data_IF_059923095300
#
_entry.id   IF_059923095300
#
_cell.length_a   1.000
_cell.length_b   1.000
_cell.length_c   1.000
_cell.angle_alpha   90.00
_cell.angle_beta   90.00
_cell.angle_gamma   90.00
#
_symmetry.space_group_name_H-M   'P 1'
#
loop_
_entity.id
_entity.type
_entity.pdbx_description
1 polymer ?
#
# COMPACT_ATOMS: atom_id res chain seq x y z
N UNK A 1 4.31 1.17 36.52
CA UNK A 1 5.48 0.31 35.70
C UNK A 1 6.09 2.15 35.43
N UNK A 2 7.68 1.77 35.53
CA UNK A 2 8.57 2.67 35.04
C UNK A 2 8.82 2.42 33.06
N UNK A 3 8.21 3.46 32.64
CA UNK A 3 8.28 3.12 30.73
C UNK A 3 9.93 3.31 30.46
N UNK A 4 10.99 3.68 31.33
CA UNK A 4 12.22 3.95 30.63
C UNK A 4 13.76 3.75 31.46
N UNK A 5 14.42 3.22 31.61
CA UNK A 5 15.61 2.40 32.05
C UNK A 5 16.44 3.45 32.53
N UNK A 6 16.04 4.53 33.13
CA UNK A 6 16.83 6.22 32.94
C UNK A 6 16.74 6.10 34.51
N UNK A 7 17.53 6.33 35.40
CA UNK A 7 17.17 7.27 37.26
C UNK A 7 17.64 8.13 37.21
N UNK A 8 18.84 8.72 36.04
CA UNK A 8 19.63 9.73 36.02
C UNK A 8 19.98 10.29 34.62
N UNK A 9 18.99 11.47 34.43
CA UNK A 9 19.11 12.20 32.72
C UNK A 9 20.98 13.06 32.91
N UNK A 10 21.98 12.77 33.83
CA UNK A 10 23.43 13.27 34.01
C UNK A 10 24.34 12.59 32.89
N UNK A 11 23.73 11.44 32.54
CA UNK A 11 24.94 10.96 31.77
C UNK A 11 25.04 11.25 30.24
N UNK A 12 26.03 10.51 29.59
CA UNK A 12 26.13 11.34 28.32
C UNK A 12 24.93 10.15 27.59
N UNK A 13 24.18 10.99 26.28
CA UNK A 13 23.93 10.05 25.38
C UNK A 13 23.98 9.37 24.84
N UNK A 14 24.81 9.08 24.39
CA UNK A 14 26.07 8.29 23.57
C UNK A 14 26.02 6.52 24.16
N UNK A 15 25.91 7.41 25.72
CA UNK A 15 25.73 5.54 26.51
C UNK A 15 24.34 4.78 26.88
N UNK A 16 23.64 5.83 26.44
CA UNK A 16 22.05 5.57 26.72
C UNK A 16 21.81 4.80 24.90
N UNK A 17 22.10 3.35 25.39
CA UNK A 17 21.52 2.64 24.19
C UNK A 17 20.10 3.24 23.29
N UNK A 18 19.82 2.28 21.93
CA UNK A 18 18.54 2.69 21.24
C UNK A 18 17.71 2.70 22.37
N UNK A 19 16.71 4.38 22.04
CA UNK A 19 15.66 4.56 22.54
C UNK A 19 14.48 5.02 22.16
N UNK A 20 13.49 3.59 21.64
CA UNK A 20 12.70 3.67 21.16
C UNK A 20 11.52 1.91 21.15
N UNK A 21 10.13 2.00 21.39
CA UNK A 21 10.20 0.93 21.23
C UNK A 21 10.03 -0.73 20.57
N UNK A 22 10.30 -1.70 21.29
CA UNK A 22 11.00 -2.91 20.45
C UNK A 22 12.08 -2.85 19.56
N UNK A 23 13.49 -2.04 20.13
CA UNK A 23 14.37 -2.38 20.42
C UNK A 23 14.94 -3.77 19.91
N UNK A 24 15.79 -4.53 19.34
CA UNK A 24 16.25 -6.07 19.23
C UNK A 24 15.07 -6.66 17.50
N UNK A 25 13.79 -6.07 17.95
CA UNK A 25 12.98 -6.74 16.97
C UNK A 25 12.96 -5.88 15.72
N UNK A 26 13.58 -5.33 15.10
CA UNK A 26 13.39 -4.65 14.17
C UNK A 26 13.56 -5.38 13.02
N UNK A 27 14.28 -6.44 12.75
CA UNK A 27 14.57 -7.18 11.61
C UNK A 27 13.35 -8.29 11.46
N UNK A 28 12.83 -8.63 12.51
CA UNK A 28 11.35 -9.20 12.60
C UNK A 28 10.29 -8.82 12.11
N UNK A 29 10.26 -7.37 12.99
CA UNK A 29 9.00 -6.60 12.32
C UNK A 29 9.34 -6.20 11.03
N UNK A 30 10.36 -6.06 10.62
CA UNK A 30 10.47 -5.88 8.85
C UNK A 30 9.86 -7.08 8.21
N UNK A 31 10.29 -8.31 8.55
CA UNK A 31 10.27 -9.38 7.71
C UNK A 31 8.65 -9.66 7.87
N UNK A 32 7.65 -9.20 8.81
CA UNK A 32 6.31 -9.71 8.91
C UNK A 32 5.50 -8.01 7.78
N UNK A 33 6.46 -6.92 8.22
CA UNK A 33 6.05 -5.78 7.31
C UNK A 33 5.95 -5.84 5.73
N UNK A 34 7.19 -6.67 5.33
CA UNK A 34 7.39 -7.15 4.28
C UNK A 34 6.46 -8.11 3.20
N UNK A 35 6.25 -9.30 4.26
CA UNK A 35 5.15 -10.68 4.13
C UNK A 35 4.04 -10.38 4.12
N UNK A 36 3.51 -8.87 4.54
CA UNK A 36 1.95 -8.19 4.23
C UNK A 36 2.27 -7.56 3.29
N UNK A 37 2.72 -6.68 3.33
CA UNK A 37 3.28 -6.07 1.75
C UNK A 37 3.32 -6.64 0.39
N UNK A 38 3.87 -8.07 0.53
CA UNK A 38 4.00 -8.81 -0.56
C UNK A 38 2.58 -9.28 -0.55
N UNK A 39 1.45 -10.07 -0.13
CA UNK A 39 0.71 -10.57 0.11
C UNK A 39 -0.53 -9.51 -0.26
N UNK A 40 -0.49 -8.43 -0.09
CA UNK A 40 -1.07 -7.12 -0.28
C UNK A 40 -1.25 -6.75 -1.91
N UNK A 41 -0.11 -6.97 -2.84
CA UNK A 41 0.50 -6.50 -3.94
C UNK A 41 -0.22 -7.96 -4.94
N UNK A 42 0.17 -8.74 -4.09
CA UNK A 42 -0.79 -10.33 -5.29
C UNK A 42 -2.30 -10.21 -4.97
N UNK A 43 -2.77 -9.72 -3.94
CA UNK A 43 -3.98 -9.33 -3.72
C UNK A 43 -4.75 -8.67 -4.94
N UNK A 44 -3.81 -6.66 -4.83
CA UNK A 44 -4.03 -5.93 -5.28
C UNK A 44 -4.52 -5.91 -6.71
N UNK A 45 -3.40 -7.09 -7.46
CA UNK A 45 -2.68 -6.97 -8.99
C UNK A 45 -4.28 -8.20 -9.25
N UNK A 46 -4.93 -8.95 -8.50
CA UNK A 46 -5.59 -10.02 -8.71
C UNK A 46 -6.97 -9.42 -9.07
N UNK A 47 -7.08 -8.23 -8.20
CA UNK A 47 -8.35 -7.45 -8.14
C UNK A 47 -8.89 -6.68 -9.60
N UNK A 48 -7.34 -6.22 -9.64
CA UNK A 48 -7.12 -5.31 -10.87
C UNK A 48 -6.88 -6.41 -12.24
N UNK A 49 -6.71 -7.16 -12.29
CA UNK A 49 -7.32 -8.29 -13.39
C UNK A 49 -8.20 -8.69 -13.79
N UNK A 50 -8.66 -8.54 -12.93
CA UNK A 50 -10.77 -8.99 -12.72
C UNK A 50 -11.16 -7.87 -13.43
N UNK A 51 -11.38 -6.83 -12.83
CA UNK A 51 -11.72 -5.37 -13.28
C UNK A 51 -11.63 -5.27 -14.59
N UNK A 52 -10.28 -5.49 -14.61
CA UNK A 52 -9.90 -4.80 -15.93
C UNK A 52 -10.47 -5.88 -17.37
N UNK A 53 -10.25 -7.43 -16.98
CA UNK A 53 -11.44 -7.96 -17.75
C UNK A 53 -12.88 -7.77 -17.92
N UNK A 54 -13.70 -7.19 -17.19
CA UNK A 54 -14.98 -6.61 -16.91
C UNK A 54 -15.01 -5.83 -17.51
N UNK A 55 -14.33 -4.57 -17.27
CA UNK A 55 -14.02 -3.05 -18.69
C UNK A 55 -13.83 -3.69 -19.73
N UNK A 56 -12.96 -4.69 -20.04
CA UNK A 56 -12.32 -5.28 -21.61
C UNK A 56 -13.84 -5.90 -22.41
N UNK A 57 -14.48 -6.86 -21.40
CA UNK A 57 -16.11 -7.06 -22.23
C UNK A 57 -17.30 -5.77 -22.06
N UNK A 58 -17.34 -5.11 -21.51
CA UNK A 58 -17.93 -3.92 -21.27
C UNK A 58 -17.83 -2.68 -22.16
N UNK A 59 -16.39 -2.36 -22.32
CA UNK A 59 -16.87 -1.30 -23.35
C UNK A 59 -15.27 -2.17 -24.54
N UNK A 60 -14.66 -3.17 -24.56
CA UNK A 60 -13.71 -3.01 -25.69
C UNK A 60 -14.33 -3.54 -26.67
N UNK A 61 -15.31 -3.22 -26.90
CA UNK A 61 -16.16 -3.24 -28.76
C UNK A 61 -16.02 -2.38 -29.34
N UNK A 62 -15.75 -2.47 -30.70
CA UNK A 62 -15.81 -1.22 -31.37
C UNK A 62 -16.77 -0.32 -31.46
N UNK A 63 -18.47 -1.21 -31.07
CA UNK A 63 -19.50 -0.39 -31.30
C UNK A 63 -19.85 0.45 -29.79
N UNK A 64 -19.35 -0.34 -28.84
CA UNK A 64 -19.34 0.44 -27.83
C UNK A 64 -18.40 1.48 -27.53
N UNK A 65 -17.44 1.69 -27.97
CA UNK A 65 -16.52 2.48 -28.06
C UNK A 65 -16.81 3.86 -28.99
N UNK A 66 -17.50 3.49 -30.09
CA UNK A 66 -17.85 4.46 -31.32
C UNK A 66 -19.42 5.11 -30.44
N UNK A 67 -19.85 4.51 -29.62
CA UNK A 67 -21.45 5.05 -29.13
C UNK A 67 -20.63 5.80 -27.90
N UNK A 68 -19.69 5.54 -27.40
CA UNK A 68 -19.45 6.70 -26.32
C UNK A 68 -18.84 8.22 -26.37
N UNK A 69 -18.11 7.82 -27.84
CA UNK A 69 -17.26 9.05 -28.30
C UNK A 69 -18.24 9.73 -29.16
N UNK A 70 -19.29 9.32 -30.00
CA UNK A 70 -20.71 9.53 -30.42
C UNK A 70 -21.56 10.64 -29.52
N UNK A 71 -21.93 9.47 -28.03
CA UNK A 71 -21.92 10.52 -26.83
C UNK A 71 -21.64 11.86 -26.57
N UNK A 72 -20.27 11.52 -26.69
CA UNK A 72 -19.47 12.80 -26.24
C UNK A 72 -19.11 13.94 -27.26
N UNK A 73 -19.34 13.77 -28.12
CA UNK A 73 -19.73 14.84 -29.33
C UNK A 73 -20.65 15.82 -29.42
N UNK A 74 -20.57 16.76 -29.05
CA UNK A 74 -21.47 17.46 -28.81
C UNK A 74 -22.01 18.35 -30.04
N UNK A 75 -21.59 17.93 -31.03
CA UNK A 75 -21.83 18.04 -32.35
C UNK A 75 -22.88 16.71 -33.32
N UNK A 76 -22.50 15.86 -32.93
CA UNK A 76 -23.46 14.83 -33.64
C UNK A 76 -24.63 15.11 -34.04
N UNK A 77 -25.12 15.07 -35.15
CA UNK A 77 -26.18 15.07 -36.13
C UNK A 77 -27.69 14.81 -35.02
#
# INVERSE_FOLDING_TARGET
MSTGNIESWSGNMAEIGPLYPFVGAEFALFVVGMVLWILWHVRQARIETEQYAEEVQRFGSPESLNKILDAEDPYSP
#
